data_IF_538439696318
#
_entry.id   IF_538439696318
#
_cell.length_a   1.000
_cell.length_b   1.000
_cell.length_c   1.000
_cell.angle_alpha   90.00
_cell.angle_beta   90.00
_cell.angle_gamma   90.00
#
_symmetry.space_group_name_H-M   'P 1'
#
loop_
_entity.id
_entity.type
_entity.pdbx_description
1 polymer ?
#
# COMPACT_ATOMS: atom_id res chain seq x y z
N UNK A 1 -26.47 19.57 4.31
CA UNK A 1 -25.67 18.77 5.17
C UNK A 1 -24.66 18.29 5.05
N UNK A 2 -23.30 18.44 5.92
CA UNK A 2 -22.18 18.76 5.73
C UNK A 2 -20.85 18.37 5.32
N UNK A 3 -20.67 19.10 4.28
CA UNK A 3 -18.81 18.73 4.26
C UNK A 3 -18.33 18.79 5.48
N UNK A 4 -18.42 17.14 5.84
CA UNK A 4 -16.69 16.70 6.76
C UNK A 4 -16.19 15.69 6.07
N UNK A 5 -15.47 15.69 5.64
CA UNK A 5 -14.08 14.70 6.27
C UNK A 5 -12.64 15.52 6.13
N UNK A 6 -12.35 16.41 5.63
CA UNK A 6 -10.71 16.42 5.02
C UNK A 6 -9.79 15.29 6.42
N UNK A 7 -9.59 15.82 7.63
CA UNK A 7 -9.17 15.05 9.12
C UNK A 7 -9.37 13.62 8.88
N UNK A 8 -10.45 13.20 8.54
CA UNK A 8 -10.73 11.75 8.73
C UNK A 8 -9.63 10.83 7.30
N UNK A 9 -9.73 11.85 6.08
CA UNK A 9 -9.35 11.20 5.01
C UNK A 9 -7.84 10.86 5.04
N UNK A 10 -7.06 12.36 5.97
CA UNK A 10 -5.46 12.40 6.20
C UNK A 10 -5.19 11.30 7.48
N UNK A 11 -6.15 11.12 8.18
CA UNK A 11 -5.78 10.36 8.95
C UNK A 11 -6.27 8.68 8.62
N UNK A 12 -6.67 8.15 7.61
CA UNK A 12 -7.33 7.12 7.03
C UNK A 12 -5.69 6.90 6.16
N UNK A 13 -5.02 7.98 5.27
CA UNK A 13 -4.20 7.88 4.83
C UNK A 13 -2.61 7.82 5.77
N UNK A 14 -2.65 8.47 6.70
CA UNK A 14 -1.28 8.12 7.41
C UNK A 14 -1.59 7.10 8.21
N UNK A 15 -2.88 6.26 7.95
CA UNK A 15 -3.24 4.63 8.79
C UNK A 15 -2.51 3.59 7.89
N UNK A 16 -2.92 3.56 6.53
CA UNK A 16 -2.79 3.15 5.68
C UNK A 16 -1.23 2.73 5.16
N UNK A 17 -0.31 4.30 5.55
CA UNK A 17 0.89 4.13 5.27
C UNK A 17 1.45 3.03 6.44
N UNK A 18 1.54 3.37 7.89
CA UNK A 18 1.94 2.93 8.91
C UNK A 18 1.26 1.26 8.63
N UNK A 19 0.46 0.61 8.07
CA UNK A 19 0.02 -0.73 7.64
C UNK A 19 0.72 -0.88 6.93
N UNK A 20 1.25 -0.44 5.71
CA UNK A 20 2.58 -0.90 4.27
C UNK A 20 3.88 -0.92 5.00
N UNK A 21 4.35 0.01 5.80
CA UNK A 21 5.82 -0.21 6.59
C UNK A 21 5.53 -1.42 7.53
N UNK A 22 4.49 -1.49 7.88
CA UNK A 22 4.50 -2.78 8.56
C UNK A 22 4.25 -4.30 8.23
N UNK A 23 3.57 -3.79 7.07
CA UNK A 23 3.48 -5.45 6.23
C UNK A 23 4.88 -5.72 5.44
N UNK A 24 5.59 -4.77 5.54
CA UNK A 24 6.84 -4.69 4.56
C UNK A 24 7.69 -4.97 5.60
N UNK A 25 7.68 -4.90 6.68
CA UNK A 25 8.67 -5.68 8.04
C UNK A 25 8.03 -7.25 7.84
N UNK A 26 6.98 -7.59 8.27
CA UNK A 26 6.17 -8.89 8.25
C UNK A 26 6.90 -9.40 7.45
N UNK A 27 7.02 -9.07 5.97
CA UNK A 27 7.90 -9.79 4.90
C UNK A 27 8.86 -10.36 4.37
N UNK A 28 9.83 -9.27 5.07
CA UNK A 28 11.12 -9.52 5.66
C UNK A 28 11.44 -10.20 6.52
N UNK A 29 10.74 -10.25 7.73
CA UNK A 29 10.83 -11.25 8.60
C UNK A 29 10.88 -12.49 7.73
N UNK A 30 9.42 -12.69 7.11
CA UNK A 30 9.71 -13.84 6.70
C UNK A 30 9.86 -14.23 5.68
N UNK A 31 10.39 -13.93 4.93
CA UNK A 31 11.98 -13.61 3.86
C UNK A 31 12.83 -14.58 4.44
N UNK A 32 13.36 -13.59 5.61
CA UNK A 32 14.27 -14.36 6.56
C UNK A 32 14.74 -15.63 7.45
N UNK A 33 13.46 -15.99 8.11
CA UNK A 33 12.75 -17.25 8.41
C UNK A 33 12.65 -18.63 7.29
N UNK A 34 12.65 -17.95 6.01
CA UNK A 34 12.41 -18.78 4.39
C UNK A 34 13.61 -19.12 4.31
N UNK A 35 14.60 -18.20 4.73
CA UNK A 35 16.02 -18.43 4.16
C UNK A 35 17.26 -19.52 5.10
N UNK A 36 16.35 -19.07 6.70
CA UNK A 36 16.75 -20.61 7.91
C UNK A 36 16.12 -21.79 7.49
N UNK A 37 14.81 -21.82 6.97
CA UNK A 37 14.34 -23.01 7.04
C UNK A 37 14.70 -23.58 5.93
N UNK A 38 15.12 -23.21 5.06
CA UNK A 38 15.54 -23.68 3.87
C UNK A 38 17.07 -24.53 4.15
N UNK A 39 18.28 -23.56 4.42
CA UNK A 39 19.22 -23.96 5.29
C UNK A 39 19.28 -25.36 6.14
N UNK A 40 18.32 -25.36 6.76
CA UNK A 40 17.98 -26.22 7.91
C UNK A 40 17.67 -27.55 7.54
N UNK A 41 16.85 -27.14 5.98
CA UNK A 41 16.52 -28.48 5.09
C UNK A 41 17.13 -29.60 4.85
N UNK A 42 18.24 -28.00 3.90
CA UNK A 42 19.59 -29.17 3.39
C UNK A 42 20.08 -29.75 4.20
N UNK A 43 20.39 -29.53 5.41
CA UNK A 43 21.12 -30.35 6.27
C UNK A 43 20.26 -31.27 7.06
N UNK A 44 19.14 -31.75 6.60
CA UNK A 44 18.21 -33.00 7.03
C UNK A 44 17.69 -32.45 8.30
N UNK A 45 17.87 -31.37 8.97
CA UNK A 45 16.97 -31.22 9.99
C UNK A 45 15.58 -30.49 10.49
N UNK A 46 15.09 -30.44 9.43
CA UNK A 46 13.70 -30.00 9.09
C UNK A 46 12.87 -30.43 8.11
N UNK A 47 11.51 -30.66 8.33
CA UNK A 47 10.41 -31.76 6.97
C UNK A 47 10.88 -30.99 5.77
N UNK A 48 10.26 -31.58 5.06
CA UNK A 48 9.85 -30.67 3.88
C UNK A 48 8.21 -30.03 4.11
N UNK A 49 7.42 -30.65 4.93
CA UNK A 49 6.28 -29.79 5.64
C UNK A 49 6.43 -28.56 6.35
N UNK A 50 7.82 -28.38 6.95
CA UNK A 50 8.35 -27.44 7.45
C UNK A 50 8.54 -25.93 6.34
N UNK A 51 9.21 -26.57 5.67
CA UNK A 51 9.51 -25.64 4.18
C UNK A 51 8.38 -25.38 3.66
N UNK A 52 7.32 -26.55 3.48
CA UNK A 52 6.19 -25.56 2.77
C UNK A 52 4.86 -24.77 3.70
N UNK A 53 5.50 -24.80 4.77
CA UNK A 53 4.88 -23.86 5.88
C UNK A 53 5.38 -22.08 5.58
N UNK A 54 6.26 -22.41 5.21
CA UNK A 54 7.43 -21.27 5.40
C UNK A 54 7.02 -20.64 4.07
N UNK A 55 6.87 -21.35 3.46
CA UNK A 55 6.72 -20.40 1.82
C UNK A 55 5.34 -20.00 1.83
N UNK A 56 4.31 -20.55 2.70
CA UNK A 56 2.79 -20.74 2.30
C UNK A 56 3.01 -18.72 3.64
N UNK A 57 3.82 -19.01 4.70
CA UNK A 57 3.50 -17.22 5.57
C UNK A 57 4.21 -16.85 4.36
N UNK A 58 5.28 -16.83 3.86
CA UNK A 58 5.92 -15.49 2.67
C UNK A 58 5.08 -15.24 1.65
N UNK A 59 4.11 -16.35 1.01
CA UNK A 59 2.78 -15.93 -0.02
C UNK A 59 2.35 -15.37 0.87
N UNK A 60 1.71 -15.55 2.20
CA UNK A 60 0.36 -14.25 2.92
C UNK A 60 0.96 -13.24 2.69
N UNK A 61 2.13 -13.26 3.69
CA UNK A 61 2.88 -11.85 3.85
C UNK A 61 3.00 -10.56 2.92
N UNK A 62 3.30 -11.44 1.25
CA UNK A 62 3.55 -10.79 0.24
C UNK A 62 1.96 -10.50 -0.48
N UNK A 63 1.13 -11.20 -0.07
CA UNK A 63 -0.15 -11.12 -0.72
C UNK A 63 -0.77 -9.74 0.90
N UNK A 64 -0.66 -9.97 1.83
CA UNK A 64 -1.21 -8.54 2.65
C UNK A 64 -0.72 -7.38 2.96
N UNK A 65 0.67 -7.30 1.87
CA UNK A 65 1.49 -5.96 1.59
C UNK A 65 0.89 -5.59 0.64
N UNK A 66 0.92 -6.61 -0.79
CA UNK A 66 0.20 -6.08 -1.84
C UNK A 66 -1.42 -5.59 -1.52
N UNK A 67 -2.14 -5.77 -0.51
CA UNK A 67 -3.77 -5.37 -0.35
C UNK A 67 -3.63 -3.93 0.61
N UNK A 68 -2.43 -3.98 1.74
CA UNK A 68 -2.12 -2.48 2.09
C UNK A 68 -1.65 -1.46 1.15
N UNK A 69 -1.05 -2.15 0.26
CA UNK A 69 -0.81 -0.47 -0.74
C UNK A 69 -1.74 -0.55 -1.74
N UNK A 70 -2.59 -1.30 -2.15
CA UNK A 70 -3.85 -1.06 -2.63
C UNK A 70 -4.58 0.04 -1.81
N UNK A 71 -4.66 -0.59 -0.94
CA UNK A 71 -5.60 0.14 0.64
C UNK A 71 -4.71 1.82 0.30
N UNK A 72 -3.95 1.66 0.29
CA UNK A 72 -2.75 2.98 1.08
C UNK A 72 -3.41 3.90 -0.42
N UNK A 73 -3.20 3.54 -1.74
CA UNK A 73 -3.38 4.25 -3.34
C UNK A 73 -4.59 4.70 -2.78
N UNK A 74 -6.07 3.62 -2.56
CA UNK A 74 -7.45 4.59 -2.22
C UNK A 74 -7.62 5.64 -1.04
N UNK A 75 -7.36 5.48 -0.31
CA UNK A 75 -6.74 6.21 0.50
C UNK A 75 -6.12 7.73 -0.14
N UNK A 76 -4.99 7.31 -0.45
CA UNK A 76 -4.50 8.78 -1.10
C UNK A 76 -5.56 9.35 -2.20
N UNK A 77 -6.02 8.25 -3.29
CA UNK A 77 -7.15 9.10 -3.94
C UNK A 77 -8.36 9.61 -3.00
N UNK A 78 -8.26 9.29 -2.01
CA UNK A 78 -10.08 9.23 -1.75
C UNK A 78 -9.54 11.48 -0.92
N UNK A 79 -8.24 11.03 -0.43
CA UNK A 79 -7.25 11.81 0.53
C UNK A 79 -7.57 13.54 -1.08
N UNK A 80 -7.08 13.54 -1.76
CA UNK A 80 -6.24 14.34 -2.79
C UNK A 80 -7.93 14.76 -3.35
N UNK A 81 -9.10 14.08 -3.29
CA UNK A 81 -10.46 14.33 -4.09
C UNK A 81 -11.08 15.13 -3.12
N UNK A 82 -10.32 14.95 -1.28
CA UNK A 82 -11.45 15.71 -0.08
C UNK A 82 -11.05 17.05 -0.21
N UNK A 83 -9.54 17.30 -0.99
CA UNK A 83 -8.95 18.80 -0.16
C UNK A 83 -9.15 19.62 -1.70
N UNK A 84 -9.85 18.59 -3.00
CA UNK A 84 -10.32 18.99 -3.95
C UNK A 84 -8.82 19.64 -5.21
N UNK A 85 -7.45 18.98 -5.13
CA UNK A 85 -5.83 18.92 -5.16
C UNK A 85 -6.29 17.61 -6.05
N UNK A 86 -6.46 17.00 -6.95
CA UNK A 86 -6.88 15.54 -7.80
C UNK A 86 -6.55 15.46 -8.68
N UNK A 87 -7.62 16.69 -9.23
CA UNK A 87 -7.12 17.46 -10.88
C UNK A 87 -5.80 17.72 -10.92
N UNK A 88 -5.31 18.46 -10.16
CA UNK A 88 -3.68 19.56 -10.42
C UNK A 88 -2.88 18.15 -10.28
N UNK A 89 -3.10 16.89 -9.02
CA UNK A 89 -2.46 15.87 -9.07
C UNK A 89 -2.27 14.66 -10.18
N UNK A 90 -3.33 14.84 -11.43
CA UNK A 90 -3.13 14.08 -11.99
C UNK A 90 -2.95 14.66 -13.45
N UNK A 91 -2.30 15.34 -13.49
CA UNK A 91 -2.33 16.55 -14.47
C UNK A 91 -3.05 17.29 -15.33
N UNK A 92 -4.74 17.28 -14.69
CA UNK A 92 -5.31 18.00 -15.52
C UNK A 92 -5.52 19.20 -14.97
N UNK A 93 -5.69 20.46 -15.55
CA UNK A 93 -5.51 21.48 -15.51
C UNK A 93 -6.98 22.27 -15.06
N UNK A 94 -7.80 22.41 -13.81
CA UNK A 94 -9.04 22.73 -13.49
C UNK A 94 -9.86 24.03 -14.19
N UNK A 95 -8.72 25.18 -15.15
CA UNK A 95 -9.13 25.92 -15.88
C UNK A 95 -8.42 25.79 -16.88
N UNK A 96 -8.60 25.24 -18.14
CA UNK A 96 -7.62 25.60 -19.08
C UNK A 96 -8.82 26.05 -20.27
N UNK A 97 -10.14 26.72 -19.93
CA UNK A 97 -10.54 27.52 -20.28
C UNK A 97 -10.61 28.60 -19.98
N UNK A 98 -9.76 29.29 -18.88
CA UNK A 98 -10.01 30.50 -18.89
C UNK A 98 -8.46 30.98 -19.15
N UNK A 99 -7.56 30.39 -19.77
CA UNK A 99 -6.25 30.56 -20.52
C UNK A 99 -6.65 30.47 -21.95
N UNK A 100 -7.85 30.50 -22.19
CA UNK A 100 -8.24 31.08 -23.77
C UNK A 100 -8.05 32.67 -23.79
N UNK A 101 -7.29 32.92 -25.08
CA UNK A 101 -7.78 34.47 -25.53
C UNK A 101 -8.82 34.88 -25.57
N UNK A 102 -9.63 36.03 -25.24
CA UNK A 102 -10.55 36.45 -25.43
C UNK A 102 -10.68 36.96 -27.27
N UNK A 103 -11.09 36.26 -27.73
CA UNK A 103 -11.64 36.18 -29.40
C UNK A 103 -13.10 37.31 -29.67
N UNK A 104 -12.43 38.60 -28.95
CA UNK A 104 -13.31 39.63 -29.06
C UNK A 104 -13.04 40.30 -30.38
#
# INVERSE_FOLDING_TARGET
>A
MCCKKPPSAQADWTGARGRMAAGSLQLENALRARAVYKNEYTLSKRSINDLLSVEQDVWQATSAKIMAEYDGWSAAINYASAVDNLMTLIGVEKNAAAKLPDLS
#
